data_IF_124609372448
#
_entry.id   IF_124609372448
#
_cell.length_a   1.000
_cell.length_b   1.000
_cell.length_c   1.000
_cell.angle_alpha   90.00
_cell.angle_beta   90.00
_cell.angle_gamma   90.00
#
_symmetry.space_group_name_H-M   'P 1'
#
loop_
_entity.id
_entity.type
_entity.pdbx_description
1 polymer ?
#
# COMPACT_ATOMS: atom_id res chain seq x y z
N UNK A 1 0.82 -30.05 -12.66
CA UNK A 1 0.16 -28.47 -12.53
C UNK A 1 0.93 -28.12 -11.67
N UNK A 2 1.05 -26.47 -11.91
CA UNK A 2 1.74 -25.45 -11.24
C UNK A 2 1.78 -25.38 -9.86
N UNK A 3 2.34 -25.55 -9.12
CA UNK A 3 2.17 -24.97 -7.19
C UNK A 3 2.83 -23.83 -6.70
N UNK A 4 2.47 -22.94 -6.49
CA UNK A 4 3.57 -21.88 -6.04
C UNK A 4 3.30 -21.32 -4.87
N UNK A 5 4.49 -20.77 -4.61
CA UNK A 5 5.29 -20.50 -3.36
C UNK A 5 5.51 -19.15 -2.65
N UNK A 6 4.89 -18.62 -1.31
CA UNK A 6 5.72 -17.35 -1.38
C UNK A 6 6.93 -17.40 -0.29
N UNK A 7 8.00 -16.95 -1.19
CA UNK A 7 8.98 -17.30 -1.08
C UNK A 7 10.02 -15.99 -0.58
N UNK A 8 10.29 -15.56 0.83
CA UNK A 8 10.84 -14.21 1.06
C UNK A 8 11.70 -14.01 0.09
N UNK A 9 12.53 -12.56 0.29
CA UNK A 9 13.28 -12.24 -0.74
C UNK A 9 14.76 -12.78 -0.17
N UNK A 10 14.84 -13.08 1.14
CA UNK A 10 16.31 -13.68 1.52
C UNK A 10 15.93 -14.95 1.03
N UNK A 11 15.37 -15.55 1.22
CA UNK A 11 15.25 -17.08 0.66
C UNK A 11 15.32 -17.10 -0.81
N UNK A 12 15.22 -16.02 -2.08
CA UNK A 12 15.45 -16.66 -3.35
C UNK A 12 16.46 -17.57 -3.71
N UNK A 13 17.72 -17.70 -2.90
CA UNK A 13 19.03 -18.61 -3.35
C UNK A 13 18.18 -19.78 -2.27
N UNK A 14 17.70 -19.96 -1.75
CA UNK A 14 17.72 -21.68 -1.31
C UNK A 14 16.48 -22.04 -1.94
N UNK A 15 15.23 -21.23 -2.02
CA UNK A 15 14.39 -21.32 -3.60
C UNK A 15 14.71 -22.17 -4.59
N UNK A 16 15.46 -21.54 -5.12
CA UNK A 16 16.79 -22.09 -6.51
C UNK A 16 17.01 -23.36 -6.12
N UNK A 17 17.66 -23.54 -5.45
CA UNK A 17 18.66 -24.53 -4.30
C UNK A 17 17.98 -25.59 -4.40
N UNK A 18 16.13 -25.29 -3.78
CA UNK A 18 15.47 -26.71 -3.46
C UNK A 18 14.80 -26.59 -5.23
N UNK A 19 15.06 -26.45 -6.22
CA UNK A 19 14.15 -26.69 -7.44
C UNK A 19 13.20 -25.70 -7.75
N UNK A 20 12.88 -24.56 -7.05
CA UNK A 20 11.78 -23.91 -7.22
C UNK A 20 12.25 -23.08 -8.95
N UNK A 21 11.40 -22.78 -9.50
CA UNK A 21 11.81 -21.68 -10.69
C UNK A 21 10.86 -20.47 -10.57
N UNK A 22 11.28 -19.47 -11.36
CA UNK A 22 10.80 -18.30 -10.91
C UNK A 22 9.55 -17.90 -11.99
N UNK A 23 8.42 -17.27 -11.48
CA UNK A 23 7.49 -17.04 -12.39
C UNK A 23 7.63 -15.19 -12.71
N UNK A 24 8.33 -15.11 -13.67
CA UNK A 24 8.93 -13.24 -13.97
C UNK A 24 7.37 -12.75 -14.01
N UNK A 25 5.85 -13.34 -14.56
CA UNK A 25 4.76 -12.80 -14.90
C UNK A 25 4.32 -12.26 -13.18
N UNK A 26 4.21 -13.22 -12.45
CA UNK A 26 3.53 -13.56 -10.88
C UNK A 26 4.45 -13.06 -9.80
N UNK A 27 5.67 -12.59 -10.29
CA UNK A 27 6.57 -12.18 -9.27
C UNK A 27 7.11 -13.44 -8.24
N UNK A 28 6.99 -14.52 -7.80
CA UNK A 28 6.75 -16.02 -7.43
C UNK A 28 7.47 -17.14 -7.70
N UNK A 29 7.91 -17.58 -7.07
CA UNK A 29 8.00 -19.06 -6.95
C UNK A 29 7.40 -20.22 -7.17
N UNK A 30 7.74 -21.46 -8.43
CA UNK A 30 6.70 -22.31 -8.74
C UNK A 30 7.52 -23.74 -8.56
N UNK A 31 6.83 -24.84 -8.70
CA UNK A 31 7.55 -25.90 -9.21
C UNK A 31 6.37 -26.71 -9.98
N UNK A 32 6.77 -27.42 -10.84
CA UNK A 32 5.80 -28.70 -11.17
C UNK A 32 5.57 -30.03 -10.94
N UNK A 33 7.33 -30.19 -10.36
CA UNK A 33 7.31 -31.38 -9.36
C UNK A 33 7.09 -31.61 -8.54
N UNK A 34 6.13 -32.76 -8.16
CA UNK A 34 5.16 -33.21 -6.98
C UNK A 34 6.03 -32.88 -5.72
N UNK A 35 7.39 -34.06 -6.00
CA UNK A 35 8.26 -33.87 -4.96
C UNK A 35 9.24 -32.55 -4.48
N UNK A 36 9.17 -31.61 -5.04
CA UNK A 36 9.77 -30.68 -4.49
C UNK A 36 8.42 -29.55 -4.23
N UNK A 37 7.18 -29.36 -4.87
CA UNK A 37 6.41 -28.98 -4.26
C UNK A 37 6.07 -29.99 -2.63
N UNK A 38 5.98 -30.96 -1.78
CA UNK A 38 6.08 -31.38 -1.04
C UNK A 38 7.08 -30.50 0.12
N UNK A 39 8.75 -30.91 -0.56
CA UNK A 39 9.48 -29.94 0.41
C UNK A 39 9.38 -28.73 0.56
N UNK A 40 8.83 -27.90 -0.86
CA UNK A 40 8.69 -26.24 -0.40
C UNK A 40 7.23 -26.50 0.40
N UNK A 41 6.61 -26.99 1.04
CA UNK A 41 5.76 -26.51 2.07
C UNK A 41 6.29 -26.75 3.32
N UNK A 42 7.25 -27.48 3.38
CA UNK A 42 7.82 -27.13 4.84
C UNK A 42 8.39 -25.89 5.13
N UNK A 43 8.57 -25.52 4.11
CA UNK A 43 9.36 -24.20 4.40
C UNK A 43 8.81 -22.90 3.79
N UNK A 44 7.88 -22.99 2.57
CA UNK A 44 7.58 -21.95 2.39
C UNK A 44 5.69 -21.88 2.78
N UNK A 45 5.02 -20.74 2.67
CA UNK A 45 3.55 -20.77 2.56
C UNK A 45 3.13 -20.87 0.94
N UNK A 46 2.28 -22.00 0.40
CA UNK A 46 1.76 -22.41 -0.60
C UNK A 46 0.67 -21.07 -0.76
N UNK A 47 0.54 -20.61 -2.56
CA UNK A 47 -0.39 -20.15 -2.88
C UNK A 47 -1.18 -20.39 -3.59
N UNK A 48 -2.19 -20.62 -3.22
CA UNK A 48 -3.39 -21.25 -3.94
C UNK A 48 -3.99 -20.33 -5.83
N UNK A 49 -3.73 -19.06 -5.25
CA UNK A 49 -4.02 -18.03 -6.33
C UNK A 49 -2.75 -17.09 -6.93
N UNK A 50 -1.93 -17.05 -7.53
CA UNK A 50 -0.73 -16.25 -7.23
C UNK A 50 -1.08 -15.05 -8.35
N UNK A 51 -2.80 -15.04 -8.92
CA UNK A 51 -2.84 -13.86 -9.80
C UNK A 51 -2.81 -12.73 -9.17
N UNK A 52 -2.33 -11.58 -9.77
CA UNK A 52 -2.43 -10.08 -8.65
C UNK A 52 -3.89 -9.48 -8.56
N UNK A 53 -4.50 -9.11 -7.57
CA UNK A 53 -5.46 -8.74 -6.92
C UNK A 53 -5.69 -7.14 -7.59
N UNK A 54 -7.04 -7.14 -8.00
CA UNK A 54 -7.16 -5.67 -8.97
C UNK A 54 -8.12 -5.41 -8.20
N UNK A 55 -8.85 -6.10 -8.03
CA UNK A 55 -10.44 -5.17 -7.16
C UNK A 55 -10.48 -5.57 -5.96
N UNK A 56 -11.00 -4.88 -5.08
CA UNK A 56 -10.97 -5.22 -3.55
C UNK A 56 -12.84 -4.93 -3.69
N UNK A 57 -13.67 -5.79 -2.62
CA UNK A 57 -15.23 -5.93 -2.90
C UNK A 57 -15.17 -4.69 -1.58
N UNK A 58 -15.85 -3.87 -2.11
CA UNK A 58 -16.68 -2.43 -1.50
C UNK A 58 -15.08 -1.30 -1.62
N UNK A 59 -14.69 -1.22 -2.20
CA UNK A 59 -13.70 -0.25 -2.84
C UNK A 59 -14.64 0.87 -3.36
N UNK A 60 -14.11 1.91 -2.87
CA UNK A 60 -14.81 3.31 -3.59
C UNK A 60 -13.80 3.81 -4.42
N UNK A 61 -13.18 3.78 -5.54
CA UNK A 61 -12.21 3.63 -6.23
C UNK A 61 -12.00 5.25 -6.56
N UNK A 62 -13.27 6.07 -6.64
CA UNK A 62 -13.65 7.40 -6.74
C UNK A 62 -13.48 8.56 -5.65
N UNK A 63 -13.28 7.68 -4.21
CA UNK A 63 -13.03 8.21 -3.18
C UNK A 63 -11.98 9.08 -3.06
N UNK A 64 -12.55 10.54 -2.95
CA UNK A 64 -11.37 12.04 -3.59
C UNK A 64 -10.58 11.83 -4.19
N UNK A 65 -10.66 10.42 -5.20
CA UNK A 65 -10.34 11.30 -6.66
C UNK A 65 -8.59 10.38 -6.46
N UNK A 66 -7.92 11.34 -7.72
CA UNK A 66 -6.43 11.12 -7.80
C UNK A 66 -5.69 12.51 -7.28
N UNK A 67 -6.26 13.36 -6.20
CA UNK A 67 -6.10 14.07 -5.60
C UNK A 67 -4.53 14.01 -5.06
N UNK A 68 -3.32 15.11 -4.90
CA UNK A 68 -2.76 14.88 -4.27
C UNK A 68 -2.69 16.04 -2.47
N UNK A 69 -2.75 15.29 -1.51
CA UNK A 69 -3.52 16.23 -0.12
C UNK A 69 -2.69 15.19 0.63
N UNK A 70 -2.36 16.15 1.78
CA UNK A 70 -1.69 15.84 3.19
C UNK A 70 -3.12 15.07 3.74
N UNK A 71 -2.48 14.39 4.48
CA UNK A 71 -3.42 12.99 4.69
C UNK A 71 -2.58 12.40 5.79
N UNK A 72 -2.75 12.88 7.14
CA UNK A 72 -2.12 12.54 8.43
C UNK A 72 -3.20 12.02 9.21
N UNK A 73 -2.42 10.81 9.43
CA UNK A 73 -3.47 9.84 10.31
C UNK A 73 -3.39 10.37 12.22
N UNK A 74 -4.63 10.31 12.27
CA UNK A 74 -4.65 10.21 13.97
C UNK A 74 -3.75 8.82 14.54
N UNK A 75 -2.99 10.10 15.93
CA UNK A 75 -1.96 8.83 16.36
C UNK A 75 -1.82 7.48 16.74
N UNK A 76 -3.54 7.36 17.19
CA UNK A 76 -4.22 6.37 17.58
C UNK A 76 -4.12 4.96 16.44
N UNK A 77 -4.47 5.46 15.78
CA UNK A 77 -4.70 4.63 13.93
C UNK A 77 -3.14 4.58 13.71
N UNK A 78 -2.14 5.16 14.07
CA UNK A 78 -0.47 4.90 13.30
C UNK A 78 -0.33 3.35 12.99
N UNK A 79 -1.08 2.55 13.92
CA UNK A 79 -0.63 1.27 13.74
C UNK A 79 -1.83 0.15 12.90
N UNK A 80 -2.75 0.25 12.05
CA UNK A 80 -3.27 0.26 11.46
C UNK A 80 -2.89 0.43 9.54
N UNK A 81 -1.59 -0.58 9.53
CA UNK A 81 -1.28 -0.41 7.70
C UNK A 81 -1.35 -1.72 6.98
N UNK A 82 -2.15 -1.41 6.08
CA UNK A 82 -2.91 -2.77 5.37
C UNK A 82 -1.79 -4.24 5.31
N UNK A 83 -0.55 -3.48 4.89
CA UNK A 83 0.66 -4.43 4.57
C UNK A 83 1.18 -5.01 6.02
N UNK A 84 0.58 -4.10 6.81
CA UNK A 84 0.55 -5.05 8.78
C UNK A 84 -0.88 -6.14 8.75
N UNK A 85 -1.37 -5.41 8.06
CA UNK A 85 -3.09 -6.43 8.44
C UNK A 85 -3.44 -7.73 7.18
N UNK A 86 -2.35 -7.23 6.56
CA UNK A 86 -2.37 -9.13 5.74
C UNK A 86 -1.39 -9.61 5.50
N UNK A 87 -1.78 -10.87 5.16
CA UNK A 87 -0.51 -11.78 5.26
C UNK A 87 0.54 -11.44 3.81
N UNK A 88 2.03 -11.73 4.15
CA UNK A 88 2.87 -11.19 3.03
C UNK A 88 2.43 -11.73 1.77
N UNK A 89 1.87 -13.08 1.42
CA UNK A 89 1.43 -13.28 0.31
C UNK A 89 0.54 -12.91 -0.43
N UNK A 90 -0.27 -12.27 0.47
CA UNK A 90 -1.94 -11.39 -0.34
C UNK A 90 -1.44 -10.23 -0.68
N UNK A 91 -0.46 -9.38 0.31
CA UNK A 91 -0.10 -8.09 0.31
C UNK A 91 0.74 -7.84 -0.92
N UNK A 92 1.60 -9.19 -1.48
CA UNK A 92 2.25 -9.03 -2.94
C UNK A 92 1.68 -9.28 -3.79
N UNK A 93 0.43 -9.74 -3.76
CA UNK A 93 -0.22 -10.24 -5.00
C UNK A 93 -1.37 -8.62 -4.83
N UNK A 94 -1.77 -8.17 -4.30
CA UNK A 94 -2.93 -7.04 -3.82
C UNK A 94 -1.63 -5.55 -4.36
N UNK A 95 -0.53 -5.43 -3.62
CA UNK A 95 0.66 -4.73 -4.30
C UNK A 95 0.63 -4.54 -5.48
N UNK A 96 0.73 -5.64 -6.42
CA UNK A 96 1.16 -5.85 -7.38
C UNK A 96 -0.14 -5.64 -8.71
N UNK A 97 -1.16 -6.06 -8.06
CA UNK A 97 -2.37 -5.66 -8.80
C UNK A 97 -2.54 -3.86 -8.91
N UNK A 98 -3.27 -3.55 -7.11
CA UNK A 98 -2.51 -2.04 -7.35
C UNK A 98 -1.61 -0.86 -8.26
N UNK A 99 -0.77 -1.83 -8.39
CA UNK A 99 -0.08 -1.00 -9.67
C UNK A 99 -0.12 -1.61 -11.30
N UNK A 100 -0.53 -2.15 -11.33
CA UNK A 100 -1.00 -2.94 -12.50
C UNK A 100 -2.36 -2.56 -13.21
N UNK A 101 -2.79 -1.42 -12.17
CA UNK A 101 -4.27 -0.89 -12.33
C UNK A 101 -4.03 0.43 -12.48
N UNK A 102 -3.01 0.75 -12.34
CA UNK A 102 -2.91 2.27 -12.86
C UNK A 102 -2.00 2.22 -13.51
N UNK A 103 -1.26 1.13 -14.43
CA UNK A 103 -0.65 1.00 -15.71
C UNK A 103 1.01 1.71 -15.22
N UNK A 104 1.28 1.18 -13.76
CA UNK A 104 2.52 1.55 -13.02
C UNK A 104 2.76 2.58 -13.44
N UNK A 105 1.92 3.69 -13.19
CA UNK A 105 2.38 5.00 -12.88
C UNK A 105 1.02 5.35 -11.56
N UNK A 106 2.02 6.84 -10.74
CA UNK A 106 1.21 7.27 -9.85
C UNK A 106 0.21 7.73 -10.27
N UNK A 107 -0.91 7.59 -9.01
CA UNK A 107 -2.42 7.84 -9.60
C UNK A 107 -2.59 9.44 -9.46
N UNK A 108 -1.69 10.26 -8.50
CA UNK A 108 -1.44 11.35 -8.67
C UNK A 108 -1.05 12.44 -9.72
N UNK A 109 0.23 11.87 -9.28
CA UNK A 109 0.94 13.10 -10.68
C UNK A 109 1.39 12.19 -11.95
N UNK A 110 1.03 11.21 -12.18
CA UNK A 110 1.46 10.23 -13.28
C UNK A 110 2.66 9.37 -13.49
N UNK A 111 3.68 10.03 -12.16
CA UNK A 111 5.18 9.47 -12.56
C UNK A 111 4.79 8.08 -12.49
N UNK A 112 5.31 7.31 -13.99
CA UNK A 112 6.34 6.46 -13.67
C UNK A 112 6.52 5.40 -12.76
N UNK A 113 6.40 4.31 -12.52
CA UNK A 113 7.25 3.09 -12.14
C UNK A 113 8.85 3.00 -12.73
N UNK A 114 9.66 2.95 -11.87
CA UNK A 114 11.37 2.85 -12.56
C UNK A 114 11.96 2.14 -11.66
N UNK A 115 11.98 0.73 -11.78
CA UNK A 115 12.54 -0.06 -10.80
C UNK A 115 14.38 -0.13 -11.04
N UNK A 116 15.13 1.04 -11.65
CA UNK A 116 16.28 1.25 -11.59
C UNK A 116 16.55 2.33 -10.59
N UNK A 117 15.68 3.32 -10.16
CA UNK A 117 15.94 4.56 -9.45
C UNK A 117 15.56 3.98 -8.12
N UNK A 118 16.53 4.57 -6.90
CA UNK A 118 15.59 4.75 -5.67
C UNK A 118 14.34 5.39 -5.13
N UNK A 119 13.76 4.53 -4.78
CA UNK A 119 12.43 5.14 -4.57
C UNK A 119 11.47 4.81 -5.40
N UNK A 120 12.03 4.04 -6.94
CA UNK A 120 11.30 4.33 -8.03
C UNK A 120 10.41 3.47 -8.45
N UNK A 121 9.97 2.26 -6.87
CA UNK A 121 8.62 1.45 -7.23
C UNK A 121 7.80 2.47 -6.59
N UNK A 122 6.32 2.03 -6.83
CA UNK A 122 5.44 2.88 -6.69
C UNK A 122 4.79 1.88 -5.15
N UNK A 123 4.58 2.80 -4.13
CA UNK A 123 3.84 2.34 -2.89
C UNK A 123 2.78 2.66 -3.04
N UNK A 124 1.80 1.94 -1.72
CA UNK A 124 0.21 2.04 -1.62
C UNK A 124 -0.44 2.54 -0.25
N UNK A 125 -1.12 3.77 -0.76
CA UNK A 125 -1.52 4.61 0.24
C UNK A 125 -2.88 4.10 0.72
N UNK A 126 -3.15 4.32 1.89
CA UNK A 126 -4.79 3.50 2.35
C UNK A 126 -5.25 5.69 2.62
N UNK A 127 -6.46 5.38 1.60
CA UNK A 127 -7.55 6.63 2.22
C UNK A 127 -8.53 6.28 3.31
N UNK A 128 -8.85 7.17 3.73
CA UNK A 128 -9.64 6.68 5.06
C UNK A 128 -11.12 7.52 5.23
N UNK A 129 -12.24 7.40 5.06
CA UNK A 129 -13.18 8.24 5.71
C UNK A 129 -13.14 8.44 7.69
N UNK A 130 -13.74 9.56 7.60
CA UNK A 130 -13.77 9.41 9.10
C UNK A 130 -14.91 10.21 9.28
N UNK A 131 -16.42 9.18 9.92
CA UNK A 131 -17.38 9.74 10.69
C UNK A 131 -17.17 9.95 11.96
N UNK A 132 -17.38 11.15 12.51
CA UNK A 132 -16.61 11.67 14.14
C UNK A 132 -18.39 11.66 14.94
N UNK A 133 -19.81 11.48 13.63
CA UNK A 133 -20.36 10.81 14.66
C UNK A 133 -20.76 9.72 15.11
N UNK A 134 -20.46 8.70 14.50
CA UNK A 134 -20.12 7.27 14.96
C UNK A 134 -19.11 6.74 15.49
N UNK A 135 -17.76 7.68 15.29
CA UNK A 135 -16.57 7.54 15.41
C UNK A 135 -15.80 6.65 14.68
N UNK A 136 -16.19 6.37 13.71
CA UNK A 136 -15.80 5.89 12.69
C UNK A 136 -15.29 5.76 11.60
N UNK A 137 -13.48 4.83 11.38
CA UNK A 137 -12.63 5.21 10.59
C UNK A 137 -12.76 4.32 9.58
N UNK A 138 -13.06 4.37 8.07
CA UNK A 138 -13.39 3.26 6.96
C UNK A 138 -12.48 3.68 6.36
N UNK A 139 -11.90 2.12 5.82
CA UNK A 139 -10.52 1.95 4.68
C UNK A 139 -11.78 2.33 3.45
N UNK A 140 -11.43 3.37 2.75
CA UNK A 140 -12.38 3.54 1.47
C UNK A 140 -11.61 2.57 0.19
N UNK A 141 -10.41 3.22 0.10
CA UNK A 141 -9.70 2.71 -1.08
C UNK A 141 -8.00 2.64 -0.60
N UNK A 142 -7.30 1.99 -1.69
CA UNK A 142 -5.67 1.80 -1.37
C UNK A 142 -5.93 2.83 -3.18
N UNK A 143 -4.73 3.24 -2.81
CA UNK A 143 -4.09 4.02 -4.23
C UNK A 143 -2.46 4.08 -4.10
N UNK A 144 -1.99 4.06 -5.44
CA UNK A 144 -0.52 3.28 -5.94
C UNK A 144 -0.27 4.87 -6.11
N UNK A 145 0.75 5.50 -5.13
CA UNK A 145 1.46 6.52 -5.22
C UNK A 145 3.19 6.51 -5.77
N UNK A 146 3.81 7.44 -6.13
CA UNK A 146 4.92 7.49 -6.35
C UNK A 146 5.90 7.93 -4.82
N UNK A 147 7.00 7.87 -4.75
CA UNK A 147 7.42 8.29 -3.54
C UNK A 147 7.10 9.85 -2.65
N UNK A 148 7.43 10.60 -4.04
CA UNK A 148 7.21 11.80 -3.32
C UNK A 148 5.83 12.28 -2.97
N UNK A 149 5.05 11.51 -3.93
CA UNK A 149 3.50 11.65 -3.59
C UNK A 149 2.79 11.49 -2.38
N UNK A 150 4.03 10.07 -1.74
CA UNK A 150 3.20 9.09 -0.54
C UNK A 150 3.54 10.05 0.44
N UNK A 151 5.26 10.53 0.31
CA UNK A 151 5.84 11.34 1.13
C UNK A 151 5.44 12.45 1.52
N UNK A 152 4.28 13.44 0.62
CA UNK A 152 3.65 14.45 0.55
C UNK A 152 1.77 14.28 1.71
N UNK A 153 1.48 13.21 1.35
CA UNK A 153 0.64 12.47 2.06
C UNK A 153 1.13 12.23 3.17
N UNK A 154 2.06 11.52 3.76
CA UNK A 154 2.68 11.74 5.34
C UNK A 154 3.92 12.84 5.31
N UNK A 155 2.96 14.17 5.09
CA UNK A 155 3.66 15.13 5.74
C UNK A 155 4.41 15.32 6.64
N UNK A 156 3.32 14.75 7.91
CA UNK A 156 4.39 14.78 9.60
C UNK A 156 5.66 13.96 9.38
N UNK A 157 5.80 13.13 8.89
CA UNK A 157 7.00 11.97 8.41
C UNK A 157 7.95 12.80 8.01
N UNK A 158 7.36 13.40 6.51
CA UNK A 158 8.46 13.94 5.61
C UNK A 158 8.86 15.40 6.49
N UNK A 159 8.37 16.05 7.32
CA UNK A 159 9.34 16.95 8.40
C UNK A 159 9.97 16.72 9.19
N UNK A 160 9.95 15.55 9.89
CA UNK A 160 10.43 14.43 10.76
C UNK A 160 12.31 13.98 10.37
N UNK A 161 12.33 13.64 8.58
CA UNK A 161 13.17 13.43 7.86
C UNK A 161 13.76 14.55 7.10
N UNK A 162 13.46 15.79 7.77
CA UNK A 162 14.43 17.01 7.04
C UNK A 162 13.81 16.98 5.61
N UNK A 163 12.96 16.52 5.18
CA UNK A 163 12.27 16.18 3.32
C UNK A 163 10.89 17.67 3.46
N UNK A 164 10.93 18.44 4.19
CA UNK A 164 9.69 19.24 3.76
C UNK A 164 9.66 19.75 3.20
N UNK A 165 11.20 20.88 2.49
CA UNK A 165 10.91 21.45 1.74
C UNK A 165 11.06 20.29 0.15
N UNK A 166 11.12 19.66 -0.24
CA UNK A 166 11.13 19.21 -1.42
C UNK A 166 9.45 18.00 -1.36
N UNK A 167 8.94 17.98 -0.38
CA UNK A 167 7.28 17.58 -0.48
C UNK A 167 6.50 18.76 -0.92
N UNK A 168 6.48 20.25 -0.32
CA UNK A 168 6.51 21.28 -0.86
C UNK A 168 6.61 21.73 -1.93
N UNK A 169 7.43 21.69 -2.70
CA UNK A 169 8.01 21.73 -4.10
C UNK A 169 7.07 21.02 -5.00
N UNK A 170 7.01 19.60 -4.21
CA UNK A 170 6.28 18.60 -5.06
C UNK A 170 4.32 18.61 -4.81
N UNK A 171 4.18 19.45 -4.02
CA UNK A 171 3.17 19.29 -3.75
C UNK A 171 2.51 20.51 -4.49
N UNK A 172 3.28 21.98 -4.66
CA UNK A 172 2.81 22.84 -5.41
C UNK A 172 3.00 22.36 -7.43
N UNK A 173 3.65 21.73 -7.18
CA UNK A 173 4.00 21.24 -8.75
C UNK A 173 2.53 20.30 -9.33
N UNK A 174 2.59 19.59 -8.54
CA UNK A 174 1.36 18.23 -8.81
C UNK A 174 0.11 19.05 -8.85
N UNK A 175 -0.03 20.28 -7.64
CA UNK A 175 -1.76 20.53 -7.43
C UNK A 175 -1.12 21.95 -8.40
N UNK A 176 -0.28 22.03 -9.06
CA UNK A 176 -0.56 23.77 -9.62
C UNK A 176 -1.19 24.82 -9.03
N UNK A 177 -0.29 24.99 -7.78
CA UNK A 177 -0.82 26.00 -6.70
C UNK A 177 0.35 26.68 -6.15
N UNK A 178 -0.05 28.06 -5.65
CA UNK A 178 1.51 28.77 -5.10
C UNK A 178 1.85 27.91 -3.58
N UNK A 179 2.74 28.65 -2.81
CA UNK A 179 3.20 28.35 -1.94
C UNK A 179 2.07 28.74 -0.85
N UNK A 180 1.41 29.73 -0.77
CA UNK A 180 0.13 30.00 0.24
C UNK A 180 -0.79 29.66 -0.01
N UNK A 181 -0.75 28.89 -1.09
CA UNK A 181 -2.20 27.69 -0.66
C UNK A 181 -1.86 26.19 0.23
N UNK A 182 -0.28 26.18 -0.52
CA UNK A 182 0.47 24.80 0.63
C UNK A 182 0.13 25.01 1.57
N UNK A 183 0.68 26.31 2.15
CA UNK A 183 0.78 26.65 3.45
C UNK A 183 -0.71 26.64 4.54
N UNK A 184 -1.66 27.12 3.42
CA UNK A 184 -2.43 26.78 4.46
C UNK A 184 -3.64 25.61 4.34
N UNK A 185 -3.43 24.78 3.22
CA UNK A 185 -3.33 23.12 3.01
C UNK A 185 -3.03 22.27 4.47
N UNK A 186 -1.25 22.54 4.57
CA UNK A 186 -0.96 22.26 5.50
C UNK A 186 -1.36 22.47 7.08
N UNK A 187 -1.72 23.59 7.20
CA UNK A 187 -2.13 24.20 8.35
C UNK A 187 -3.65 23.63 8.89
N UNK A 188 -4.38 23.48 8.00
CA UNK A 188 -5.94 22.89 8.00
C UNK A 188 -5.88 21.45 8.16
N UNK A 189 -4.83 20.79 7.35
CA UNK A 189 -4.50 19.43 7.57
C UNK A 189 -3.84 19.12 8.97
N UNK A 190 -3.38 19.78 10.04
CA UNK A 190 -2.71 19.94 11.40
C UNK A 190 -3.74 20.00 12.04
N UNK A 191 -4.33 21.08 11.29
CA UNK A 191 -5.98 21.41 12.80
C UNK A 191 -6.90 20.44 12.51
N UNK A 192 -7.46 19.68 11.59
CA UNK A 192 -7.93 18.61 11.11
C UNK A 192 -7.35 17.69 12.22
N UNK A 193 -5.84 16.87 11.45
CA UNK A 193 -5.47 15.69 12.82
C UNK A 193 -5.46 16.09 14.06
N UNK A 194 -5.63 17.30 14.66
CA UNK A 194 -5.71 17.71 16.50
C UNK A 194 -7.03 17.50 16.81
N UNK A 195 -7.95 17.46 15.95
CA UNK A 195 -9.37 17.33 16.18
C UNK A 195 -9.76 15.73 15.94
N UNK A 196 -9.32 15.34 15.12
CA UNK A 196 -9.20 13.90 14.80
C UNK A 196 -8.56 12.83 15.79
N UNK A 197 -7.38 13.60 16.60
CA UNK A 197 -6.46 12.56 18.06
C UNK A 197 -7.31 12.85 19.66
N UNK A 198 -8.87 13.61 19.13
CA UNK A 198 -9.51 13.55 20.71
C UNK A 198 -10.04 12.54 20.73
N UNK A 199 -10.12 11.85 19.28
CA UNK A 199 -12.01 10.64 19.17
C UNK A 199 -11.40 9.18 19.09
N UNK A 200 -11.52 8.33 19.84
CA UNK A 200 -11.25 6.84 20.05
C UNK A 200 -11.72 6.03 18.39
N UNK A 201 -11.18 6.16 17.48
CA UNK A 201 -11.67 5.31 16.08
C UNK A 201 -12.13 4.16 16.32
N UNK A 202 -13.44 3.54 15.60
CA UNK A 202 -13.50 2.10 15.60
C UNK A 202 -13.32 2.10 13.82
N UNK A 203 -12.25 1.21 13.48
CA UNK A 203 -11.60 1.14 12.69
C UNK A 203 -12.23 0.19 11.37
N UNK A 204 -12.88 0.43 10.80
CA UNK A 204 -13.73 -0.18 9.43
C UNK A 204 -12.49 -0.65 7.96
N UNK A 205 -11.66 -1.81 8.18
CA UNK A 205 -11.30 -2.04 7.35
C UNK A 205 -12.16 -3.30 5.67
N UNK A 206 -13.74 -3.52 6.45
CA UNK A 206 -14.11 -4.48 5.48
C UNK A 206 -13.55 -4.75 3.99
N UNK A 207 -13.49 -3.40 3.16
CA UNK A 207 -12.79 -3.93 2.04
C UNK A 207 -11.51 -5.18 1.69
N UNK A 208 -10.58 -5.29 2.97
CA UNK A 208 -9.54 -6.34 3.18
C UNK A 208 -10.25 -7.28 3.35
N UNK A 209 -11.01 -7.34 4.49
CA UNK A 209 -11.62 -8.75 4.90
C UNK A 209 -12.51 -9.42 4.14
N UNK A 210 -13.48 -8.79 3.54
CA UNK A 210 -14.43 -9.00 2.26
C UNK A 210 -13.79 -9.95 0.93
N UNK A 211 -12.45 -9.25 1.00
CA UNK A 211 -11.91 -9.64 -0.37
C UNK A 211 -11.13 -11.06 -0.41
N UNK A 212 -10.24 -11.48 -1.26
CA UNK A 212 -9.50 -12.75 -1.26
C UNK A 212 -8.39 -12.38 -0.68
N UNK A 213 -8.56 -12.14 0.93
CA UNK A 213 -6.89 -11.59 1.37
C UNK A 213 -6.77 -12.18 2.69
N UNK A 214 -5.91 -12.87 3.34
CA UNK A 214 -5.89 -13.53 4.65
C UNK A 214 -5.33 -12.37 5.06
N UNK A 215 -5.78 -12.04 6.40
CA UNK A 215 -5.21 -11.49 7.63
C UNK A 215 -4.46 -12.19 8.12
N UNK A 216 -3.61 -11.45 9.23
CA UNK A 216 -2.60 -11.52 9.97
C UNK A 216 -3.76 -12.31 11.12
N UNK A 217 -3.32 -12.92 11.74
CA UNK A 217 -4.33 -13.24 13.68
C UNK A 217 -4.10 -11.99 13.85
N UNK A 218 -5.09 -11.85 15.15
CA UNK A 218 -5.04 -10.62 16.25
C UNK A 218 -3.56 -10.44 16.70
N UNK A 219 -2.99 -9.42 16.51
CA UNK A 219 -1.29 -8.90 17.29
C UNK A 219 -1.79 -9.17 18.74
#
# INVERSE_FOLDING_TARGET
>A
MRTYFHVPFSDNQCAREAGLKFDGAYKTHYTEETKTALTAKTLWVEVSNPQPIKELIGEDRDYEGNTLFVDILPMKCWFVNAKHLIVPADWKRLSKGLRERSNFSCECCGKKESLQEDFGALEVHERWDYDETTQRQTLKRLISLCHMCHRTTHWGYATLNNEEADVRTHFRSVNQVDYAVVDRHVKDAYALWNDRNTVEWIIDYTILTQSDLRLKGPQ
#
